data_IF_181200816045
#
_entry.id   IF_181200816045
#
_cell.length_a   1.000
_cell.length_b   1.000
_cell.length_c   1.000
_cell.angle_alpha   90.00
_cell.angle_beta   90.00
_cell.angle_gamma   90.00
#
_symmetry.space_group_name_H-M   'P 1'
#
loop_
_entity.id
_entity.type
_entity.pdbx_description
1 polymer ?
#
# COMPACT_ATOMS: atom_id res chain seq x y z
N UNK A 1 -6.85 -9.87 -29.25
CA UNK A 1 -6.30 -10.06 -30.78
C UNK A 1 -5.66 -11.44 -30.90
N UNK A 2 -5.96 -12.57 -31.99
CA UNK A 2 -5.04 -13.48 -32.33
C UNK A 2 -4.21 -12.76 -33.06
N UNK A 3 -3.34 -13.89 -33.53
CA UNK A 3 -1.94 -13.94 -33.92
C UNK A 3 -2.11 -12.97 -35.74
N UNK A 4 -3.65 -13.98 -36.16
CA UNK A 4 -3.94 -13.57 -37.74
C UNK A 4 -4.13 -11.80 -37.96
N UNK A 5 -5.25 -11.92 -36.85
CA UNK A 5 -5.93 -10.25 -36.87
C UNK A 5 -4.85 -9.79 -36.37
N UNK A 6 -3.73 -9.57 -35.99
CA UNK A 6 -2.86 -8.71 -35.61
C UNK A 6 -1.69 -8.31 -36.81
N UNK A 7 -1.30 -9.33 -37.72
CA UNK A 7 -1.31 -8.85 -39.12
C UNK A 7 -1.88 -7.74 -39.94
N UNK A 8 -3.30 -8.32 -40.18
CA UNK A 8 -4.23 -7.89 -40.79
C UNK A 8 -4.04 -6.58 -40.38
N UNK A 9 -4.58 -5.86 -39.18
CA UNK A 9 -4.56 -4.50 -38.26
C UNK A 9 -2.98 -4.05 -38.54
N UNK A 10 -2.09 -4.57 -38.29
CA UNK A 10 -0.79 -3.97 -39.00
C UNK A 10 -0.73 -3.18 -40.09
N UNK A 11 -1.10 -4.35 -40.98
CA UNK A 11 -1.20 -4.21 -42.75
C UNK A 11 -2.37 -3.02 -43.05
N UNK A 12 -3.16 -2.60 -42.21
CA UNK A 12 -4.28 -1.70 -42.20
C UNK A 12 -3.95 -0.83 -41.46
N UNK A 13 -3.15 -0.67 -40.45
CA UNK A 13 -3.11 0.48 -40.13
C UNK A 13 -1.68 1.27 -40.96
N UNK A 14 -0.41 0.46 -41.31
CA UNK A 14 0.80 0.69 -42.24
C UNK A 14 0.06 1.31 -43.39
N UNK A 15 -0.95 0.85 -44.11
CA UNK A 15 -1.68 1.57 -45.24
C UNK A 15 -2.40 3.08 -45.08
N UNK A 16 -3.08 2.59 -44.29
CA UNK A 16 -3.66 4.02 -43.57
C UNK A 16 -3.80 5.33 -43.02
N UNK A 17 -2.32 5.25 -42.52
CA UNK A 17 -1.81 6.11 -41.59
C UNK A 17 -0.07 6.13 -41.60
N UNK A 18 0.16 5.18 -42.29
CA UNK A 18 1.65 4.96 -42.55
C UNK A 18 2.60 4.29 -41.22
N UNK A 19 3.85 3.63 -41.38
CA UNK A 19 4.72 2.91 -40.76
C UNK A 19 5.47 3.60 -39.18
N UNK A 20 4.38 4.84 -38.55
CA UNK A 20 5.02 5.37 -37.75
C UNK A 20 4.16 5.12 -36.18
N UNK A 21 5.23 5.91 -35.29
CA UNK A 21 4.98 5.72 -34.03
C UNK A 21 3.88 6.53 -33.72
N UNK A 22 2.48 6.50 -32.96
CA UNK A 22 1.85 7.59 -33.14
C UNK A 22 2.66 8.44 -31.36
N UNK A 23 3.30 7.86 -30.85
CA UNK A 23 3.80 9.13 -30.17
C UNK A 23 4.69 9.55 -30.20
N UNK A 24 5.97 8.96 -30.59
CA UNK A 24 7.23 10.10 -31.04
C UNK A 24 7.27 9.82 -32.46
N UNK A 25 6.47 9.76 -33.43
CA UNK A 25 6.90 10.15 -35.10
C UNK A 25 7.80 9.15 -35.59
N UNK A 26 8.48 8.32 -34.72
CA UNK A 26 9.91 7.44 -34.81
C UNK A 26 8.94 6.37 -36.22
N UNK A 27 10.06 6.61 -37.29
CA UNK A 27 9.82 4.90 -38.24
C UNK A 27 9.78 3.53 -38.05
N UNK A 28 9.29 3.12 -38.43
CA UNK A 28 9.79 1.26 -38.49
C UNK A 28 11.10 0.82 -38.89
N UNK A 29 11.90 1.57 -39.59
CA UNK A 29 13.02 1.74 -39.73
C UNK A 29 13.99 2.09 -38.27
N UNK A 30 13.56 3.00 -37.54
CA UNK A 30 14.21 3.18 -36.27
C UNK A 30 14.00 2.50 -35.52
N UNK A 31 12.88 1.92 -35.05
CA UNK A 31 11.81 1.37 -33.83
C UNK A 31 11.02 0.39 -34.49
N UNK A 32 11.32 -0.58 -33.64
CA UNK A 32 10.41 -1.61 -33.83
C UNK A 32 8.90 -1.44 -33.02
N UNK A 33 7.76 -0.85 -34.10
CA UNK A 33 6.33 -0.53 -33.73
C UNK A 33 5.33 -1.97 -33.22
N UNK A 34 4.39 -1.96 -32.17
CA UNK A 34 3.66 -2.39 -32.21
C UNK A 34 2.09 -2.23 -32.18
N UNK A 35 1.37 -2.89 -32.30
CA UNK A 35 0.05 -2.35 -32.37
C UNK A 35 -0.69 -2.48 -30.93
N UNK A 36 -0.94 -1.21 -30.48
CA UNK A 36 -1.96 -0.42 -28.84
C UNK A 36 -3.31 -0.16 -29.54
N UNK A 37 -4.17 -0.94 -28.23
CA UNK A 37 -5.39 -0.27 -28.37
C UNK A 37 -5.29 1.18 -27.41
N UNK A 38 -6.20 2.21 -28.25
CA UNK A 38 -5.80 3.71 -28.03
C UNK A 38 -6.63 3.78 -26.49
N UNK A 39 -7.89 2.48 -26.26
CA UNK A 39 -8.14 2.84 -24.99
C UNK A 39 -7.50 1.40 -24.07
N UNK A 40 -6.77 1.23 -24.60
CA UNK A 40 -6.35 0.43 -23.93
C UNK A 40 -6.87 -0.87 -22.94
N UNK A 41 -7.94 -1.12 -23.69
CA UNK A 41 -8.81 -2.24 -23.35
C UNK A 41 -8.73 -3.61 -25.05
N UNK A 42 -8.05 -4.23 -24.41
CA UNK A 42 -7.98 -5.50 -25.78
C UNK A 42 -8.82 -6.39 -26.27
N UNK A 43 -10.07 -6.46 -25.42
CA UNK A 43 -11.13 -6.71 -25.95
C UNK A 43 -12.57 -5.72 -27.02
N UNK A 44 -11.60 -4.31 -27.02
CA UNK A 44 -12.27 -3.34 -28.17
C UNK A 44 -11.21 -3.71 -29.02
N UNK A 45 -11.59 -4.41 -30.08
CA UNK A 45 -10.98 -4.89 -31.42
C UNK A 45 -11.77 -4.54 -32.60
N UNK A 46 -12.00 -3.02 -32.49
CA UNK A 46 -12.49 -1.92 -33.90
C UNK A 46 -11.43 -1.50 -34.11
N UNK A 47 -11.40 -1.68 -35.59
CA UNK A 47 -10.09 -0.97 -36.56
C UNK A 47 -9.85 0.65 -35.77
N UNK A 48 -10.76 1.47 -35.89
CA UNK A 48 -10.52 2.63 -35.39
C UNK A 48 -9.64 3.17 -33.69
N UNK A 49 -9.75 1.72 -33.06
CA UNK A 49 -9.23 1.79 -31.72
C UNK A 49 -7.63 1.40 -31.48
N UNK A 50 -7.21 0.86 -32.90
CA UNK A 50 -5.93 0.58 -32.86
C UNK A 50 -4.57 1.40 -33.40
N UNK A 51 -3.62 1.59 -33.14
CA UNK A 51 -2.46 2.23 -33.21
C UNK A 51 -1.26 1.49 -33.75
N UNK A 52 0.08 2.40 -33.99
CA UNK A 52 1.24 1.78 -33.99
C UNK A 52 2.12 2.38 -32.66
N UNK A 53 2.51 2.29 -31.88
CA UNK A 53 3.36 2.51 -30.99
C UNK A 53 4.60 1.90 -31.12
N UNK A 54 5.63 2.60 -30.72
CA UNK A 54 7.02 2.21 -30.33
C UNK A 54 7.11 1.24 -28.83
N UNK A 55 8.05 0.39 -29.02
CA UNK A 55 7.99 -0.64 -27.69
C UNK A 55 7.94 0.32 -26.21
N UNK A 56 9.17 1.69 -26.65
CA UNK A 56 8.99 2.91 -25.12
C UNK A 56 7.58 3.47 -24.95
N UNK A 57 7.18 4.04 -26.34
CA UNK A 57 6.09 4.69 -25.91
C UNK A 57 5.22 3.76 -25.50
N UNK A 58 4.59 2.38 -26.17
CA UNK A 58 3.78 1.88 -25.24
C UNK A 58 3.79 1.34 -24.43
N UNK A 59 5.09 1.27 -23.84
CA UNK A 59 5.47 1.08 -21.91
C UNK A 59 5.05 2.68 -21.29
N UNK A 60 5.37 3.31 -21.84
CA UNK A 60 5.35 4.76 -20.53
C UNK A 60 3.63 4.94 -20.64
N UNK A 61 3.28 4.44 -22.16
CA UNK A 61 1.60 4.61 -22.06
C UNK A 61 0.64 3.65 -20.93
N UNK A 62 1.27 1.99 -21.14
CA UNK A 62 1.16 1.05 -20.73
C UNK A 62 2.08 0.23 -19.74
N UNK A 63 2.89 0.50 -18.49
CA UNK A 63 3.88 0.40 -18.07
C UNK A 63 3.19 -1.32 -17.26
N UNK A 64 4.08 -2.13 -17.63
CA UNK A 64 4.24 -3.36 -17.02
C UNK A 64 3.69 -3.26 -15.74
N UNK A 65 2.59 -4.03 -14.72
CA UNK A 65 2.04 -3.89 -13.64
C UNK A 65 2.97 -4.21 -12.62
N UNK A 66 4.01 -4.95 -12.88
CA UNK A 66 5.08 -4.85 -12.39
C UNK A 66 6.34 -3.79 -11.67
N UNK A 67 6.16 -2.94 -12.95
CA UNK A 67 7.07 -1.97 -12.86
C UNK A 67 6.79 -0.15 -12.95
N UNK A 68 5.29 -0.46 -12.46
CA UNK A 68 4.23 0.79 -12.24
C UNK A 68 5.35 1.19 -11.18
N UNK A 69 5.32 2.96 -11.47
CA UNK A 69 5.40 3.31 -9.75
C UNK A 69 4.16 3.31 -8.84
N UNK A 70 4.04 2.50 -8.05
CA UNK A 70 3.12 2.32 -6.57
C UNK A 70 3.49 3.78 -6.03
N UNK A 71 3.69 4.98 -6.55
CA UNK A 71 3.18 5.94 -6.16
C UNK A 71 2.77 7.50 -7.47
N UNK A 72 1.66 7.48 -7.04
CA UNK A 72 0.99 9.00 -7.33
C UNK A 72 0.16 9.17 -6.23
N UNK A 73 0.80 10.04 -5.19
CA UNK A 73 -0.47 10.57 -4.20
C UNK A 73 -1.66 11.56 -4.82
N UNK A 74 -2.49 10.94 -5.83
CA UNK A 74 -4.14 11.51 -6.11
C UNK A 74 -4.33 10.27 -5.86
N UNK A 75 -5.62 10.93 -5.27
CA UNK A 75 -6.48 10.27 -4.87
C UNK A 75 -7.56 9.58 -5.99
N UNK A 76 -7.51 7.97 -5.99
CA UNK A 76 -8.59 7.69 -6.70
C UNK A 76 -8.50 5.39 -6.00
N UNK A 77 -9.23 6.05 -5.07
CA UNK A 77 -10.31 5.21 -4.58
C UNK A 77 -10.46 3.67 -5.76
N UNK A 78 -9.36 2.18 -4.82
CA UNK A 78 -9.70 1.65 -5.56
C UNK A 78 -9.27 0.03 -4.31
N UNK A 79 -9.19 1.04 -3.05
CA UNK A 79 -8.79 -0.24 -1.90
C UNK A 79 -9.47 -0.52 -0.81
N UNK A 80 -10.94 -0.25 -1.19
CA UNK A 80 -12.46 -0.78 -0.15
C UNK A 80 -11.59 -2.58 -0.43
N UNK A 81 -10.87 -3.20 -0.05
CA UNK A 81 -11.62 -3.48 1.79
C UNK A 81 -10.78 -4.12 2.42
N UNK A 82 -9.19 -4.29 2.23
CA UNK A 82 -8.20 -4.48 3.07
C UNK A 82 -7.58 -3.51 3.44
N UNK A 83 -7.50 -3.32 4.84
CA UNK A 83 -6.68 -2.74 5.79
C UNK A 83 -5.25 -3.14 5.90
N UNK A 84 -4.14 -2.31 4.94
CA UNK A 84 -2.78 -3.26 5.43
C UNK A 84 -2.24 -2.75 6.89
N UNK A 85 -0.98 -3.49 7.22
CA UNK A 85 -0.64 -3.69 8.73
C UNK A 85 -0.41 -2.32 8.86
N UNK A 86 -0.20 -1.13 8.21
CA UNK A 86 0.51 0.14 8.24
C UNK A 86 -0.53 1.25 8.47
N UNK A 87 -1.95 1.01 7.65
CA UNK A 87 -2.71 1.27 7.78
C UNK A 87 -3.61 1.45 9.01
N UNK A 88 -3.21 0.28 9.99
CA UNK A 88 -3.86 -0.33 11.11
C UNK A 88 -3.39 0.05 12.44
N UNK A 89 -1.77 -0.03 12.11
CA UNK A 89 -0.92 0.56 12.83
C UNK A 89 -1.24 2.38 13.33
N UNK A 90 -1.23 3.36 12.00
CA UNK A 90 -1.32 4.14 11.75
C UNK A 90 -2.92 4.89 12.95
N UNK A 91 -3.86 3.61 12.78
CA UNK A 91 -4.31 4.48 13.09
C UNK A 91 -4.68 3.95 14.59
N UNK A 92 -4.29 2.44 14.83
CA UNK A 92 -5.05 2.04 16.18
C UNK A 92 -3.70 2.20 16.90
N UNK A 93 -2.82 2.31 16.82
CA UNK A 93 -1.49 2.75 17.98
C UNK A 93 -1.47 3.58 19.10
N UNK A 94 -2.18 4.93 17.96
CA UNK A 94 -2.26 6.05 18.91
C UNK A 94 -3.33 6.02 19.80
N UNK A 95 -4.81 5.27 19.00
CA UNK A 95 -5.15 4.87 20.02
C UNK A 95 -5.26 4.45 21.63
N UNK A 96 -4.35 3.06 21.34
CA UNK A 96 -3.96 2.03 21.94
C UNK A 96 -2.69 2.84 23.41
N UNK A 97 -2.38 3.80 23.00
CA UNK A 97 -1.57 4.87 23.43
C UNK A 97 -2.13 5.41 24.95
N UNK A 98 -3.65 6.19 24.26
CA UNK A 98 -4.30 6.89 25.20
C UNK A 98 -4.89 5.81 25.79
N UNK A 99 -5.67 4.89 25.05
CA UNK A 99 -6.07 3.85 26.41
C UNK A 99 -5.42 3.45 27.85
N UNK A 100 -3.85 2.76 27.36
CA UNK A 100 -3.03 2.79 28.32
C UNK A 100 -3.05 3.68 29.44
N UNK A 101 -2.81 5.29 28.67
CA UNK A 101 -2.68 6.25 29.46
C UNK A 101 -3.91 6.13 30.42
N UNK A 102 -5.04 6.14 30.26
CA UNK A 102 -6.10 6.12 30.64
C UNK A 102 -5.89 5.27 31.70
N UNK A 103 -6.31 4.11 31.52
CA UNK A 103 -5.86 3.07 32.52
C UNK A 103 -4.85 2.78 33.44
N UNK A 104 -3.75 3.70 33.00
CA UNK A 104 -2.43 3.72 34.24
C UNK A 104 -3.07 4.71 34.91
N UNK A 105 -3.44 5.91 34.81
CA UNK A 105 -3.64 7.02 35.24
C UNK A 105 -5.10 6.62 36.12
N UNK A 106 -5.96 6.01 35.67
CA UNK A 106 -7.49 5.87 36.74
C UNK A 106 -6.67 4.12 37.86
N UNK A 107 -5.68 3.52 37.45
CA UNK A 107 -5.50 2.47 38.33
C UNK A 107 -4.09 2.66 38.87
N UNK A 108 -3.64 3.68 38.44
CA UNK A 108 -1.89 3.49 39.11
C UNK A 108 -0.81 2.06 38.53
N UNK A 109 -1.22 1.14 38.34
CA UNK A 109 -0.81 -0.13 37.90
C UNK A 109 -1.36 -0.52 37.68
N UNK A 110 -1.39 -1.75 36.30
CA UNK A 110 -2.51 -2.64 35.77
C UNK A 110 -1.67 -3.60 35.03
N UNK A 111 -1.82 -4.76 34.66
CA UNK A 111 -1.49 -6.51 34.90
C UNK A 111 -1.50 -6.32 32.85
N UNK A 112 -0.14 -6.85 32.95
CA UNK A 112 0.12 -6.76 31.25
C UNK A 112 -0.95 -7.02 30.39
N UNK A 113 -1.63 -8.11 30.66
CA UNK A 113 -2.34 -9.16 29.86
C UNK A 113 -3.63 -8.47 30.07
N UNK A 114 -4.12 -7.50 30.70
CA UNK A 114 -5.03 -6.78 30.68
C UNK A 114 -5.21 -5.47 30.12
N UNK A 115 -3.99 -4.85 29.81
CA UNK A 115 -3.92 -4.17 28.73
C UNK A 115 -3.75 -4.67 27.18
N UNK A 116 -3.00 -5.80 27.30
CA UNK A 116 -3.25 -6.78 25.54
C UNK A 116 -4.73 -7.31 25.43
N UNK A 117 -5.35 -7.74 26.54
CA UNK A 117 -6.32 -8.43 25.83
C UNK A 117 -7.56 -7.46 25.54
N UNK A 118 -7.54 -6.63 26.76
CA UNK A 118 -8.45 -5.17 27.16
C UNK A 118 -8.12 -3.98 25.37
N UNK A 119 -7.25 -3.78 24.94
CA UNK A 119 -7.14 -3.09 24.26
C UNK A 119 -7.68 -3.49 22.92
N UNK A 120 -6.68 -5.06 22.90
CA UNK A 120 -7.33 -6.06 21.78
C UNK A 120 -8.83 -5.88 21.15
N UNK A 121 -9.55 -5.62 22.34
CA UNK A 121 -10.92 -6.01 22.61
C UNK A 121 -11.41 -4.33 22.02
N UNK A 122 -11.34 -3.48 22.65
CA UNK A 122 -11.72 -1.98 22.55
C UNK A 122 -11.21 -1.46 21.29
N UNK A 123 -10.29 -2.10 20.64
CA UNK A 123 -9.41 -0.85 19.57
C UNK A 123 -10.26 -2.02 17.89
N UNK A 124 -10.65 -3.70 18.95
CA UNK A 124 -10.96 -4.31 17.44
C UNK A 124 -9.86 -4.79 16.65
N UNK A 125 -8.79 -5.60 17.34
CA UNK A 125 -7.31 -5.88 16.72
C UNK A 125 -6.54 -6.88 17.53
N UNK A 126 -5.76 -7.57 16.55
CA UNK A 126 -5.49 -8.80 17.60
C UNK A 126 -4.83 -8.49 19.00
N UNK A 127 -4.64 -9.24 20.07
CA UNK A 127 -3.76 -9.18 20.96
C UNK A 127 -2.33 -9.52 20.80
N UNK A 128 -1.44 -9.96 19.32
CA UNK A 128 -0.02 -9.75 19.05
C UNK A 128 0.02 -8.00 18.62
N UNK A 129 -0.72 -7.37 17.94
CA UNK A 129 -0.76 -5.91 17.80
C UNK A 129 -0.47 -5.14 19.10
N UNK A 130 -1.60 -5.01 19.80
CA UNK A 130 -1.58 -5.11 21.30
C UNK A 130 -0.05 -5.18 22.44
N UNK A 131 -0.05 -5.85 22.04
CA UNK A 131 1.29 -6.21 22.45
C UNK A 131 2.16 -6.36 21.89
N UNK A 132 2.46 -5.98 20.41
CA UNK A 132 3.94 -4.71 20.17
C UNK A 132 3.82 -3.44 20.29
N UNK A 133 2.68 -2.84 20.70
CA UNK A 133 2.50 -1.70 21.02
C UNK A 133 2.89 -1.29 22.47
N UNK A 134 2.36 -2.36 23.33
CA UNK A 134 3.18 -2.15 24.81
C UNK A 134 4.47 -2.86 24.71
N UNK A 135 4.75 -2.95 24.47
CA UNK A 135 6.56 -3.25 24.06
C UNK A 135 6.93 -2.18 23.29
N UNK A 136 6.51 -1.85 22.45
CA UNK A 136 7.01 -0.06 22.27
C UNK A 136 7.32 1.17 22.98
N UNK A 137 5.75 0.93 23.95
CA UNK A 137 5.73 1.85 25.35
C UNK A 137 6.59 1.71 26.33
N UNK A 138 6.39 0.23 26.61
CA UNK A 138 7.41 -0.21 27.74
C UNK A 138 9.08 -0.13 27.32
N UNK A 139 9.36 0.18 26.27
CA UNK A 139 10.78 0.30 25.49
C UNK A 139 11.98 1.14 26.82
N UNK A 140 12.96 1.11 26.67
CA UNK A 140 14.20 2.23 27.01
C UNK A 140 13.31 3.56 27.36
N UNK A 141 13.03 3.80 25.59
CA UNK A 141 12.58 5.26 25.33
C UNK A 141 10.74 5.25 25.97
N UNK A 142 10.21 4.01 26.21
CA UNK A 142 8.88 4.25 26.71
C UNK A 142 8.28 5.20 27.69
N UNK A 143 7.29 5.79 27.93
CA UNK A 143 6.97 6.56 29.40
C UNK A 143 6.74 5.19 30.82
N UNK A 144 6.82 3.85 29.87
CA UNK A 144 5.79 2.82 31.26
C UNK A 144 6.98 1.77 31.24
N UNK A 145 6.84 1.26 32.29
CA UNK A 145 7.97 0.20 32.70
C UNK A 145 7.30 -1.13 33.33
N UNK A 146 8.05 -1.93 33.25
CA UNK A 146 7.13 -3.79 33.42
C UNK A 146 7.94 -3.77 35.11
N UNK A 147 7.26 -4.53 35.94
CA UNK A 147 7.98 -4.38 37.33
C UNK A 147 6.73 -6.27 37.68
N UNK A 148 7.54 -6.90 37.92
CA UNK A 148 7.26 -8.30 38.28
C UNK A 148 7.15 -8.41 39.87
N UNK A 149 4.91 -8.91 40.10
CA UNK A 149 4.47 -8.70 41.19
C UNK A 149 3.78 -10.38 41.38
N UNK A 150 5.17 -11.41 42.05
CA UNK A 150 4.40 -12.51 42.14
C UNK A 150 4.56 -13.22 40.66
N UNK A 151 3.65 -13.41 40.17
CA UNK A 151 3.35 -14.57 39.21
C UNK A 151 2.85 -13.45 37.82
N UNK A 152 2.91 -12.12 38.09
CA UNK A 152 2.25 -11.37 37.48
C UNK A 152 3.08 -10.15 37.28
N UNK A 153 2.59 -10.26 35.74
CA UNK A 153 4.11 -8.30 35.16
C UNK A 153 2.82 -7.38 35.07
N UNK A 154 3.16 -6.35 35.82
CA UNK A 154 2.53 -5.51 36.12
C UNK A 154 3.34 -4.16 35.53
N UNK A 155 2.17 -3.25 34.88
CA UNK A 155 2.91 -2.10 33.99
C UNK A 155 2.95 -0.84 34.98
N UNK A 156 3.73 0.26 34.92
CA UNK A 156 3.61 0.84 36.24
C UNK A 156 3.90 2.16 34.65
N UNK A 157 3.49 3.71 35.31
CA UNK A 157 4.31 4.98 34.65
C UNK A 157 5.73 5.03 35.37
N UNK A 158 6.31 5.13 34.97
CA UNK A 158 8.14 5.64 34.87
C UNK A 158 7.86 6.76 35.85
N UNK A 159 8.45 6.50 37.12
CA UNK A 159 8.98 7.37 37.93
C UNK A 159 9.80 8.47 37.29
N UNK A 160 9.14 9.71 37.10
CA UNK A 160 9.91 10.71 36.36
C UNK A 160 11.60 10.95 37.25
N UNK A 161 12.64 10.08 36.66
CA UNK A 161 13.57 10.34 37.20
C UNK A 161 14.11 11.60 37.75
N UNK A 162 14.39 11.90 38.73
CA UNK A 162 14.65 12.92 39.35
C UNK A 162 15.71 13.73 38.59
N UNK A 163 15.73 14.76 37.53
CA UNK A 163 17.12 14.56 37.21
C UNK A 163 17.37 15.74 38.62
N UNK A 164 18.38 14.87 39.23
CA UNK A 164 19.27 15.91 39.99
C UNK A 164 20.51 16.37 39.10
#
# INVERSE_FOLDING_TARGET
MNSRQRLKAYSYLKKRFGAYCRGCQALESERELVIDHRDNNNFNNHSNNWQLLCRSCNYIKNPRLVERPLDVCGGRCDSLDRETEITINREKEPKFREYVELRITEEEQVPQQDLINGGAEMLNCSQKTTRRYLEKLTSSEGRYEKRKDGNITMIYLKEASKLK
#
